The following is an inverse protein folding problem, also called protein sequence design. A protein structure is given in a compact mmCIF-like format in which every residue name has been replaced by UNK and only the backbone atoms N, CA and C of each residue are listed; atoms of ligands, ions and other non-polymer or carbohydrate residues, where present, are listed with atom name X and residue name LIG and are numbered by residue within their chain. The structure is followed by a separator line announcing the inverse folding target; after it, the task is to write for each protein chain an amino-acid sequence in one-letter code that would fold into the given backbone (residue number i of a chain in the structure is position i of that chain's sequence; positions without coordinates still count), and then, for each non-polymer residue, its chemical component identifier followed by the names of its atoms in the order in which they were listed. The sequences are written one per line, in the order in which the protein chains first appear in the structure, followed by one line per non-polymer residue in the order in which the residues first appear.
data_IF_412453268761
#
_entry.id   IF_412453268761
#
_cell.length_a   1.000
_cell.length_b   1.000
_cell.length_c   1.000
_cell.angle_alpha   90.00
_cell.angle_beta   90.00
_cell.angle_gamma   90.00
#
_symmetry.space_group_name_H-M   'P 1'
#
loop_
_entity.id
_entity.type
_entity.pdbx_description
1 polymer ?
#
# COMPACT_ATOMS: atom_id res chain seq x y z
N UNK A 1 -24.40 35.09 -15.82
CA UNK A 1 -23.26 34.90 -15.83
C UNK A 1 -22.77 36.13 -14.73
N UNK A 2 -22.65 35.06 -13.20
CA UNK A 2 -21.91 36.27 -12.41
C UNK A 2 -21.09 35.82 -12.11
N UNK A 3 -20.12 37.35 -12.33
CA UNK A 3 -18.30 37.44 -11.93
C UNK A 3 -18.61 37.33 -10.54
N UNK A 4 -17.96 36.23 -10.35
CA UNK A 4 -16.64 35.89 -8.92
C UNK A 4 -16.17 37.11 -8.74
N UNK A 5 -16.12 37.87 -7.32
CA UNK A 5 -15.34 38.95 -6.86
C UNK A 5 -13.89 38.07 -6.96
N UNK A 6 -12.60 38.60 -6.66
CA UNK A 6 -11.21 37.99 -6.39
C UNK A 6 -11.13 38.57 -5.23
N UNK A 7 -10.72 37.48 -4.49
CA UNK A 7 -9.43 37.38 -3.78
C UNK A 7 -9.65 38.40 -2.48
N UNK A 8 -10.26 37.96 -0.77
CA UNK A 8 -10.01 38.13 0.33
C UNK A 8 -9.75 36.03 0.48
N UNK A 9 -8.52 36.01 0.98
CA UNK A 9 -8.06 35.20 1.70
C UNK A 9 -8.64 34.95 3.25
N UNK A 10 -9.55 33.94 3.52
CA UNK A 10 -10.18 33.68 4.56
C UNK A 10 -9.05 33.78 5.59
N UNK A 11 -8.73 34.52 7.07
CA UNK A 11 -8.20 33.82 8.14
C UNK A 11 -7.99 31.88 8.19
N UNK A 12 -8.84 32.09 8.42
CA UNK A 12 -9.76 30.46 8.31
C UNK A 12 -8.70 29.50 6.88
N UNK A 13 -8.53 29.95 6.02
CA UNK A 13 -7.95 29.14 5.17
C UNK A 13 -6.10 29.39 4.81
N UNK A 14 -5.68 30.23 6.00
CA UNK A 14 -4.50 30.74 6.05
C UNK A 14 -4.07 29.95 7.32
N UNK A 15 -4.84 29.75 8.12
CA UNK A 15 -4.35 28.62 9.53
C UNK A 15 -4.63 27.31 8.74
N UNK A 16 -5.76 27.11 8.13
CA UNK A 16 -5.79 25.78 7.46
C UNK A 16 -4.57 25.13 6.25
N UNK A 17 -3.47 26.53 5.89
CA UNK A 17 -2.47 25.64 4.57
C UNK A 17 -1.62 25.87 5.80
N UNK A 18 -1.11 26.66 6.94
CA UNK A 18 -0.08 26.66 7.75
C UNK A 18 -0.20 25.78 8.43
N UNK A 19 -1.44 25.23 8.86
CA UNK A 19 -1.47 23.19 9.47
C UNK A 19 -0.51 22.45 8.77
N UNK A 20 -1.53 22.15 7.62
CA UNK A 20 -0.97 21.46 6.59
C UNK A 20 0.34 21.72 6.13
N UNK A 21 1.06 22.31 5.64
CA UNK A 21 2.49 22.37 5.72
C UNK A 21 3.41 21.78 6.93
N UNK A 22 2.75 22.08 8.13
CA UNK A 22 3.33 21.44 9.65
C UNK A 22 3.60 20.00 9.23
N UNK A 23 2.26 19.86 8.60
CA UNK A 23 1.92 17.88 9.04
C UNK A 23 2.62 17.33 8.17
N UNK A 24 2.40 17.99 6.85
CA UNK A 24 3.24 17.22 5.95
C UNK A 24 4.88 17.55 6.40
N UNK A 25 5.57 18.61 6.53
CA UNK A 25 6.77 18.41 7.20
C UNK A 25 6.75 17.42 8.36
N UNK A 26 6.17 17.69 9.32
CA UNK A 26 6.34 16.13 10.83
C UNK A 26 6.20 15.20 10.00
N UNK A 27 5.14 14.88 9.25
CA UNK A 27 4.67 13.41 8.59
C UNK A 27 6.26 12.63 7.81
N UNK A 28 6.85 13.68 6.80
CA UNK A 28 8.17 13.39 6.36
C UNK A 28 9.35 13.08 6.98
N UNK A 29 9.49 14.01 8.12
CA UNK A 29 10.76 13.86 9.39
C UNK A 29 10.27 12.77 10.27
N UNK A 30 8.90 12.55 10.07
CA UNK A 30 8.94 10.55 10.99
C UNK A 30 8.85 9.73 10.40
N UNK A 31 8.85 10.10 8.98
CA UNK A 31 9.70 8.97 8.10
C UNK A 31 11.09 8.93 7.88
N UNK A 32 11.43 10.12 7.62
CA UNK A 32 13.11 9.78 7.35
C UNK A 32 13.67 9.42 8.77
N UNK A 33 12.99 9.55 10.00
CA UNK A 33 13.64 9.55 11.25
C UNK A 33 13.25 7.53 11.46
N UNK A 34 11.96 7.37 10.74
CA UNK A 34 11.97 5.53 10.81
C UNK A 34 12.25 4.74 9.87
N UNK A 35 13.06 5.42 8.65
CA UNK A 35 14.09 4.92 7.77
C UNK A 35 14.90 4.87 8.45
N UNK A 36 16.05 5.80 9.09
CA UNK A 36 17.21 5.43 9.89
C UNK A 36 16.91 4.72 10.36
N UNK A 37 16.23 4.41 11.26
CA UNK A 37 16.05 3.23 12.69
C UNK A 37 15.97 1.75 11.50
N UNK A 38 15.32 1.69 10.55
CA UNK A 38 14.93 0.32 9.56
C UNK A 38 16.55 -0.04 9.35
N UNK A 39 17.33 1.23 9.20
CA UNK A 39 19.02 0.76 9.27
C UNK A 39 19.97 0.40 9.68
N UNK A 40 19.68 0.93 10.93
CA UNK A 40 20.57 0.80 12.15
C UNK A 40 20.27 -1.15 13.22
N UNK A 41 18.82 -0.52 13.22
CA UNK A 41 18.21 -1.22 14.33
C UNK A 41 17.35 -2.77 13.18
N UNK A 42 17.94 -3.65 13.47
CA UNK A 42 17.77 -4.77 12.16
C UNK A 42 16.47 -5.39 12.98
N UNK A 43 15.93 -5.16 14.38
CA UNK A 43 14.49 -5.32 15.23
C UNK A 43 13.30 -4.96 14.59
N UNK A 44 13.60 -3.47 13.28
CA UNK A 44 12.76 -2.95 12.99
C UNK A 44 12.53 -3.15 11.92
N UNK A 45 11.33 -3.23 10.99
CA UNK A 45 11.11 -3.23 9.59
C UNK A 45 10.01 -1.61 9.12
N UNK A 46 10.40 -1.18 8.02
CA UNK A 46 10.08 -0.14 7.42
C UNK A 46 9.83 -0.10 6.40
N UNK A 47 8.23 -0.31 5.93
CA UNK A 47 7.89 -0.60 4.68
C UNK A 47 6.88 0.81 3.79
N UNK A 48 6.89 1.37 3.00
CA UNK A 48 6.08 1.68 2.21
C UNK A 48 5.22 0.88 1.25
N UNK A 49 3.80 0.95 0.88
CA UNK A 49 2.93 0.55 0.13
C UNK A 49 2.25 1.16 -0.79
N UNK A 50 2.14 0.84 -1.86
CA UNK A 50 0.77 1.85 -2.99
C UNK A 50 0.51 1.13 -3.45
N UNK A 51 -0.83 1.05 -4.04
CA UNK A 51 -1.38 0.12 -5.44
C UNK A 51 -0.81 0.68 -6.72
N UNK A 52 -0.49 -0.05 -7.33
CA UNK A 52 -0.33 1.06 -8.72
C UNK A 52 -1.63 1.03 -9.41
N UNK A 53 -1.31 2.13 -10.52
CA UNK A 53 -2.17 2.21 -11.89
C UNK A 53 -2.99 1.07 -12.40
N UNK A 54 -4.35 0.55 -12.77
CA UNK A 54 -4.80 -0.98 -13.37
C UNK A 54 -3.51 -0.87 -14.72
N UNK A 55 -2.79 -2.19 -14.91
CA UNK A 55 -2.18 -2.38 -15.64
C UNK A 55 -2.82 -3.55 -16.59
N UNK A 56 -3.59 -2.69 -17.90
CA UNK A 56 -4.27 -3.41 -19.04
C UNK A 56 -3.50 -4.47 -19.98
N UNK A 57 -4.63 -5.67 -19.76
CA UNK A 57 -4.00 -6.41 -20.84
C UNK A 57 -5.03 -6.50 -21.74
N UNK A 58 -4.26 -6.92 -23.41
CA UNK A 58 -3.76 -6.87 -23.72
C UNK A 58 -2.81 -5.39 -23.91
N UNK A 59 -1.33 -5.08 -23.61
CA UNK A 59 -0.77 -3.43 -24.19
C UNK A 59 -0.12 -3.79 -25.14
N UNK A 60 -0.55 -3.37 -26.28
CA UNK A 60 -0.14 -3.06 -27.12
C UNK A 60 0.15 -1.91 -27.85
N UNK A 61 0.73 -1.13 -28.72
CA UNK A 61 0.84 0.21 -29.28
C UNK A 61 0.64 0.23 -30.11
N UNK A 62 -1.24 -0.15 -30.64
CA UNK A 62 -1.80 -0.24 -31.61
C UNK A 62 -3.04 0.55 -31.66
N UNK A 63 -3.38 1.82 -32.13
CA UNK A 63 -4.55 2.53 -31.58
C UNK A 63 -6.21 1.90 -31.77
N UNK A 64 -6.24 0.63 -31.95
CA UNK A 64 -7.95 -0.72 -32.02
C UNK A 64 -8.00 -0.41 -30.78
N UNK A 65 -7.03 -0.97 -29.79
CA UNK A 65 -6.57 -1.35 -28.83
C UNK A 65 -7.61 -0.41 -27.57
N UNK A 66 -7.67 1.06 -27.92
CA UNK A 66 -8.79 2.38 -27.49
C UNK A 66 -9.68 1.71 -27.64
N UNK A 67 -10.75 1.01 -28.40
CA UNK A 67 -12.12 0.10 -27.94
C UNK A 67 -12.02 -1.05 -27.88
N UNK A 68 -11.03 -1.84 -26.89
CA UNK A 68 -11.58 -2.87 -26.75
C UNK A 68 -11.50 -2.93 -25.08
N UNK A 69 -12.13 -4.09 -24.40
CA UNK A 69 -12.17 -4.04 -22.90
C UNK A 69 -10.67 -4.94 -22.67
N UNK A 70 -10.07 -4.43 -21.56
CA UNK A 70 -8.66 -5.18 -21.28
C UNK A 70 -8.95 -5.85 -20.04
N UNK A 71 -8.29 -6.84 -19.83
CA UNK A 71 -8.31 -7.39 -18.25
C UNK A 71 -7.53 -7.11 -17.70
N UNK A 72 -8.01 -6.75 -16.39
CA UNK A 72 -7.06 -5.34 -15.38
C UNK A 72 -6.47 -6.45 -14.62
N UNK A 73 -4.80 -5.96 -14.85
CA UNK A 73 -4.25 -6.62 -13.97
C UNK A 73 -3.69 -5.87 -12.63
N UNK A 74 -3.41 -6.46 -11.42
CA UNK A 74 -3.44 -5.13 -10.26
C UNK A 74 -2.09 -5.43 -9.48
N UNK A 75 -1.13 -4.33 -9.26
CA UNK A 75 -0.02 -4.69 -8.60
C UNK A 75 0.40 -3.96 -7.30
N UNK A 76 0.09 -4.66 -5.74
CA UNK A 76 0.62 -3.86 -5.08
C UNK A 76 2.07 -4.40 -4.94
N UNK A 77 2.60 -3.17 -4.19
CA UNK A 77 4.19 -2.72 -4.72
C UNK A 77 4.55 -2.36 -2.76
N UNK A 78 5.18 -3.19 -2.45
CA UNK A 78 5.71 -2.76 -0.56
C UNK A 78 7.15 -2.15 -1.14
N UNK A 79 7.63 -1.89 -0.78
CA UNK A 79 8.99 -1.20 -0.99
C UNK A 79 9.90 -1.30 0.78
N UNK A 80 10.79 -1.86 1.30
CA UNK A 80 11.35 -1.70 2.21
C UNK A 80 12.81 -0.51 2.40
N UNK A 81 12.13 0.48 3.47
CA UNK A 81 12.94 1.19 3.44
C UNK A 81 14.95 1.51 4.04
N UNK A 82 14.68 0.17 4.80
CA UNK A 82 16.01 -0.45 5.57
C UNK A 82 17.13 -0.74 4.19
N UNK A 83 16.29 -1.97 3.99
CA UNK A 83 17.19 -2.93 2.67
C UNK A 83 17.31 -2.27 1.01
N UNK A 84 15.89 -1.40 0.83
CA UNK A 84 15.75 -1.16 -0.50
C UNK A 84 15.24 -2.22 -1.68
N UNK A 85 14.68 -3.19 -0.92
CA UNK A 85 13.88 -4.49 -1.29
C UNK A 85 12.65 -3.97 -1.60
N UNK A 86 12.31 -4.38 -3.18
CA UNK A 86 10.98 -4.22 -3.88
C UNK A 86 10.23 -5.33 -3.83
N UNK A 87 9.35 -5.95 -3.07
CA UNK A 87 8.32 -6.81 -2.95
C UNK A 87 6.85 -6.73 -3.79
N UNK A 88 6.62 -7.16 -4.97
CA UNK A 88 5.35 -6.79 -5.91
C UNK A 88 4.48 -7.89 -5.95
N UNK A 89 2.89 -7.73 -5.65
CA UNK A 89 2.23 -8.74 -5.27
C UNK A 89 0.99 -8.58 -6.79
N UNK A 90 1.47 -9.36 -7.43
CA UNK A 90 0.46 -10.20 -8.57
C UNK A 90 -0.59 -10.20 -9.04
N UNK A 91 -2.03 -10.10 -9.68
CA UNK A 91 -3.10 -10.55 -9.49
C UNK A 91 -4.01 -9.97 -10.76
N UNK A 92 -4.57 -10.56 -11.53
CA UNK A 92 -5.89 -10.11 -12.32
C UNK A 92 -7.17 -9.90 -11.35
N UNK A 93 -8.40 -9.57 -12.28
CA UNK A 93 -9.18 -9.54 -11.97
C UNK A 93 -10.08 -10.90 -12.10
N UNK A 94 -9.98 -11.69 -12.38
CA UNK A 94 -9.83 -12.76 -12.85
C UNK A 94 -10.21 -13.52 -11.27
N UNK A 95 -8.67 -13.34 -10.34
CA UNK A 95 -8.25 -13.87 -9.55
C UNK A 95 -9.01 -13.58 -7.93
N UNK A 96 -8.94 -12.04 -8.20
CA UNK A 96 -9.74 -10.91 -7.12
C UNK A 96 -9.99 -9.56 -7.29
N UNK A 97 -10.59 -9.05 -6.53
CA UNK A 97 -10.43 -7.28 -6.33
C UNK A 97 -9.47 -6.43 -6.07
N UNK A 98 -9.86 -5.65 -6.27
CA UNK A 98 -9.21 -4.37 -5.61
C UNK A 98 -9.09 -4.20 -3.77
N UNK A 99 -9.86 -4.56 -2.86
CA UNK A 99 -10.51 -3.89 -2.23
C UNK A 99 -10.05 -4.52 -1.00
N UNK A 100 -10.23 -3.84 0.42
CA UNK A 100 -9.65 -4.53 1.66
C UNK A 100 -9.00 -5.77 2.31
N UNK A 101 -10.00 -6.99 1.23
CA UNK A 101 -9.39 -8.02 1.42
C UNK A 101 -8.12 -8.93 1.04
N UNK A 102 -8.29 -8.19 -0.31
CA UNK A 102 -7.16 -8.18 -1.59
C UNK A 102 -5.87 -7.84 -0.49
N UNK A 103 -6.08 -6.40 -0.30
CA UNK A 103 -4.83 -5.39 -0.34
C UNK A 103 -4.06 -6.06 1.66
N UNK A 104 -5.32 -6.23 2.25
CA UNK A 104 -5.09 -7.52 3.88
C UNK A 104 -4.32 -8.44 3.64
N UNK A 105 -4.52 -9.33 2.81
CA UNK A 105 -4.58 -10.33 2.56
C UNK A 105 -2.74 -10.17 2.07
N UNK A 106 -2.33 -9.89 0.82
CA UNK A 106 -1.33 -9.17 0.97
C UNK A 106 -0.38 -8.42 2.07
N UNK A 107 -0.72 -7.62 2.69
CA UNK A 107 -0.23 -7.60 4.30
C UNK A 107 0.36 -8.46 4.88
N UNK A 108 -0.52 -9.17 5.08
CA UNK A 108 -0.46 -10.42 5.77
C UNK A 108 0.57 -11.49 5.36
N UNK A 109 0.71 -11.85 4.34
CA UNK A 109 1.81 -12.65 3.49
C UNK A 109 3.08 -11.93 3.85
N UNK A 110 3.30 -10.67 2.99
CA UNK A 110 4.18 -9.46 3.54
C UNK A 110 5.01 -9.65 4.97
N UNK A 111 3.27 -9.29 5.96
CA UNK A 111 4.49 -9.24 7.59
C UNK A 111 5.09 -11.12 7.78
N UNK A 112 4.07 -11.75 7.03
CA UNK A 112 4.56 -13.48 7.53
C UNK A 112 6.25 -13.81 7.23
N UNK A 113 6.19 -13.30 5.51
CA UNK A 113 7.74 -13.44 5.06
C UNK A 113 8.65 -12.55 5.48
N UNK A 114 8.59 -11.36 6.48
CA UNK A 114 9.14 -10.86 6.60
C UNK A 114 9.38 -11.15 8.50
N UNK A 115 8.73 -11.15 8.93
CA UNK A 115 8.56 -12.44 10.24
C UNK A 115 9.75 -13.82 10.19
N UNK A 116 9.46 -14.37 8.80
CA UNK A 116 9.81 -15.93 8.62
C UNK A 116 11.76 -15.29 8.11
N UNK A 117 12.00 -14.33 7.81
CA UNK A 117 12.93 -13.63 7.54
C UNK A 117 14.11 -13.26 8.42
N UNK A 118 13.31 -12.84 9.31
CA UNK A 118 14.17 -12.25 10.13
C UNK A 118 13.51 -12.20 11.37
N UNK A 119 14.19 -13.64 12.46
CA UNK A 119 13.96 -14.09 13.22
C UNK A 119 14.06 -12.80 14.74
N UNK A 120 14.40 -11.99 14.70
CA UNK A 120 14.98 -10.18 15.41
C UNK A 120 13.39 -9.15 15.72
N UNK A 121 12.38 -9.70 14.40
CA UNK A 121 11.63 -9.01 14.19
C UNK A 121 10.98 -8.35 15.72
N UNK A 122 10.63 -7.16 16.33
CA UNK A 122 9.63 -6.74 16.93
C UNK A 122 8.92 -5.69 16.78
N UNK A 123 9.41 -4.63 15.46
CA UNK A 123 8.52 -3.92 15.24
C UNK A 123 8.31 -3.71 13.47
N UNK A 124 6.76 -3.45 13.01
CA UNK A 124 7.23 -3.21 11.61
C UNK A 124 5.92 -2.17 11.66
N UNK A 125 6.80 -0.97 11.06
CA UNK A 125 5.84 0.47 10.40
C UNK A 125 5.88 0.15 8.72
N UNK A 126 4.45 0.62 8.63
CA UNK A 126 4.16 0.76 7.24
C UNK A 126 3.33 1.80 7.45
N UNK A 127 3.89 2.72 5.62
CA UNK A 127 3.31 3.75 5.50
C UNK A 127 2.77 3.22 3.92
N UNK A 128 1.34 4.00 3.90
CA UNK A 128 0.29 3.91 2.60
C UNK A 128 -0.28 4.80 2.42
N UNK A 129 -1.24 5.35 1.54
CA UNK A 129 -1.69 6.29 1.12
C UNK A 129 -3.05 6.01 2.03
N UNK A 130 -4.37 6.69 2.10
CA UNK A 130 -5.39 6.74 2.80
C UNK A 130 -7.07 6.53 2.57
N UNK A 131 -6.87 5.58 1.53
CA UNK A 131 -7.71 4.98 0.88
C UNK A 131 -8.75 4.23 1.87
N UNK A 132 -9.91 4.48 1.98
CA UNK A 132 -10.97 4.16 2.86
C UNK A 132 -10.98 2.41 2.15
N UNK A 133 -11.79 2.49 1.32
CA UNK A 133 -11.68 1.39 0.72
C UNK A 133 -10.70 -0.40 0.49
N UNK A 134 -9.61 0.42 0.60
CA UNK A 134 -8.56 -0.40 0.35
C UNK A 134 -7.63 -0.62 2.07
N UNK A 135 -7.24 0.86 2.59
CA UNK A 135 -6.07 0.81 3.47
C UNK A 135 -6.43 0.91 4.70
N UNK A 136 -7.48 2.09 4.10
CA UNK A 136 -7.57 3.13 6.18
C UNK A 136 -9.05 2.37 6.38
N UNK A 137 -9.03 1.05 6.58
CA UNK A 137 -10.57 0.25 7.16
C UNK A 137 -10.06 -0.59 8.62
N UNK A 138 -11.31 -1.09 9.19
CA UNK A 138 -11.49 -2.35 10.12
C UNK A 138 -11.10 -3.46 9.48
N UNK A 139 -10.65 -4.09 8.44
CA UNK A 139 -10.43 -4.94 8.09
C UNK A 139 -9.13 -5.25 7.72
N UNK A 140 -8.30 -4.09 7.35
CA UNK A 140 -6.74 -4.51 7.06
C UNK A 140 -6.29 -4.14 8.57
N UNK A 141 -6.85 -3.33 9.47
CA UNK A 141 -6.44 -3.35 10.82
C UNK A 141 -6.86 -4.39 11.67
N UNK A 142 -7.76 -5.25 11.47
CA UNK A 142 -7.90 -6.77 11.79
C UNK A 142 -7.04 -7.93 11.67
N UNK A 143 -6.68 -7.46 9.92
CA UNK A 143 -5.59 -8.37 9.64
C UNK A 143 -3.86 -8.27 10.14
N UNK A 144 -3.60 -7.14 10.75
CA UNK A 144 -2.41 -6.43 11.31
C UNK A 144 -2.20 -6.90 12.67
N UNK A 145 -4.28 -6.99 13.20
CA UNK A 145 -4.03 -7.44 14.81
C UNK A 145 -3.96 -9.11 14.65
N UNK A 146 -4.23 -9.67 13.38
CA UNK A 146 -4.26 -11.31 13.46
C UNK A 146 -3.08 -11.61 13.58
N UNK A 147 -1.67 -11.02 12.48
CA UNK A 147 -0.89 -11.14 12.55
C UNK A 147 0.32 -10.70 13.89
N UNK A 148 -0.03 -10.03 15.03
CA UNK A 148 0.13 -9.91 15.44
C UNK A 148 0.10 -10.99 16.76
N UNK A 149 -1.45 -11.77 16.76
CA UNK A 149 -1.91 -12.45 17.49
C UNK A 149 -0.85 -13.63 17.16
N UNK A 150 -0.06 -14.06 15.89
CA UNK A 150 0.24 -15.83 15.29
C UNK A 150 1.93 -15.14 15.37
N UNK A 151 2.45 -14.26 15.61
CA UNK A 151 3.52 -13.89 15.17
C UNK A 151 4.17 -13.61 17.07
N UNK A 152 4.41 -13.94 17.85
CA UNK A 152 4.47 -13.67 19.68
C UNK A 152 6.10 -12.71 18.94
N UNK A 153 7.10 -12.75 18.40
CA UNK A 153 8.24 -12.08 18.16
C UNK A 153 7.97 -11.03 18.08
N UNK A 154 6.51 -10.27 17.13
CA UNK A 154 6.39 -9.23 16.53
C UNK A 154 5.21 -8.33 17.93
N UNK A 155 6.46 -7.08 18.58
CA UNK A 155 5.75 -6.32 19.96
C UNK A 155 4.82 -5.40 19.07
N UNK A 156 4.90 -4.94 18.03
CA UNK A 156 4.63 -3.41 17.53
C UNK A 156 3.98 -2.95 16.16
N UNK A 157 2.84 -3.47 15.71
CA UNK A 157 2.71 -2.75 13.59
C UNK A 157 2.33 -1.56 13.99
N UNK A 158 3.03 -0.42 13.51
CA UNK A 158 2.27 0.71 13.26
C UNK A 158 1.70 0.85 11.36
N UNK A 159 0.51 1.60 11.37
CA UNK A 159 -0.09 1.91 10.17
C UNK A 159 0.33 3.56 10.12
N UNK A 160 0.79 3.97 9.30
CA UNK A 160 1.28 5.46 8.96
C UNK A 160 1.07 6.03 8.14
N UNK A 161 -0.12 7.22 8.18
CA UNK A 161 -0.41 7.46 6.63
C UNK A 161 0.11 8.77 6.20
N UNK A 162 0.36 9.14 5.26
CA UNK A 162 0.75 10.64 4.49
C UNK A 162 -0.76 11.76 4.86
N UNK A 163 -0.10 12.85 5.13
CA UNK A 163 -1.19 14.10 4.66
C UNK A 163 -1.57 14.14 3.18
N UNK A 164 -3.03 14.58 2.99
CA UNK A 164 -3.16 14.47 1.80
C UNK A 164 -2.82 15.34 0.77
N UNK A 165 -2.03 15.04 -0.19
CA UNK A 165 -1.57 15.51 -1.47
C UNK A 165 -0.21 15.68 -1.44
N UNK A 166 0.52 15.02 -0.22
CA UNK A 166 1.57 15.07 0.26
C UNK A 166 2.40 13.47 0.33
N UNK A 167 1.91 12.67 -0.41
CA UNK A 167 2.30 10.84 -0.45
C UNK A 167 3.58 10.84 -1.06
N UNK A 168 4.61 11.26 -0.46
CA UNK A 168 6.05 10.68 -1.48
C UNK A 168 6.36 9.21 -1.07
N UNK A 169 6.03 8.19 -2.13
CA UNK A 169 6.02 6.42 -1.30
C UNK A 169 7.03 6.20 -2.12
N UNK A 170 8.26 5.39 -1.71
CA UNK A 170 8.81 4.61 -2.15
C UNK A 170 8.85 3.51 -3.38
N UNK A 171 7.33 3.02 -3.10
CA UNK A 171 7.01 1.97 -3.96
C UNK A 171 6.55 2.71 -5.31
N UNK A 172 5.83 3.90 -5.25
CA UNK A 172 5.87 5.54 -7.00
C UNK A 172 7.13 4.90 -7.75
N UNK A 173 8.90 4.59 -7.02
CA UNK A 173 9.76 4.56 -7.66
C UNK A 173 9.41 2.72 -8.52
N UNK A 174 8.49 2.21 -7.76
CA UNK A 174 8.75 0.37 -8.21
C UNK A 174 7.95 0.77 -9.66
N UNK A 175 6.78 1.65 -9.29
CA UNK A 175 5.69 1.50 -10.49
C UNK A 175 6.18 2.97 -11.79
N UNK A 176 6.86 3.45 -11.36
CA UNK A 176 7.26 4.19 -12.35
C UNK A 176 8.72 3.47 -13.29
N UNK A 177 9.46 2.39 -12.20
CA UNK A 177 10.12 1.46 -12.81
C UNK A 177 9.51 0.70 -13.94
N UNK A 178 8.29 -0.19 -13.53
CA UNK A 178 7.62 -1.27 -13.97
C UNK A 178 6.45 -0.06 -15.59
N UNK A 179 6.68 0.88 -15.71
CA UNK A 179 5.77 1.49 -16.53
C UNK A 179 6.64 2.15 -17.73
N UNK A 180 8.31 2.22 -17.33
CA UNK A 180 9.56 2.59 -18.31
C UNK A 180 9.11 1.13 -18.91
N UNK A 181 9.66 0.12 -18.04
CA UNK A 181 9.21 -1.47 -18.67
C UNK A 181 8.51 -1.91 -19.87
N UNK A 182 7.12 -1.38 -19.60
CA UNK A 182 5.85 -1.58 -20.53
C UNK A 182 6.07 -0.85 -22.00
N UNK A 183 6.47 0.80 -21.67
CA UNK A 183 6.63 1.05 -23.06
C UNK A 183 7.25 0.47 -24.16
N UNK A 184 8.01 -0.48 -24.05
CA UNK A 184 9.09 -1.22 -24.92
C UNK A 184 8.49 -2.41 -24.61
N UNK A 185 7.53 -3.14 -24.53
CA UNK A 185 7.35 -4.69 -25.01
C UNK A 185 5.98 -4.49 -24.73
N UNK A 186 5.39 -5.67 -25.54
CA UNK A 186 4.06 -5.95 -26.21
C UNK A 186 3.81 -6.84 -24.61
N UNK A 187 2.42 -7.11 -24.69
CA UNK A 187 1.87 -7.48 -22.99
C UNK A 187 0.56 -8.38 -23.91
N UNK A 188 0.28 -9.81 -23.96
CA UNK A 188 -0.87 -10.16 -24.66
C UNK A 188 -1.59 -10.87 -23.37
N UNK A 189 -0.50 -11.54 -22.39
CA UNK A 189 -1.03 -12.20 -21.22
C UNK A 189 -0.71 -11.50 -20.24
N UNK A 190 -1.77 -11.91 -18.94
CA UNK A 190 -1.39 -11.27 -17.49
C UNK A 190 -0.28 -11.58 -17.14
N UNK A 191 0.06 -12.63 -17.44
CA UNK A 191 1.05 -13.64 -16.45
C UNK A 191 2.35 -13.09 -17.17
N UNK A 192 2.58 -11.56 -18.16
CA UNK A 192 3.61 -11.63 -18.77
C UNK A 192 4.20 -10.53 -17.97
N UNK A 193 2.99 -9.91 -17.06
CA UNK A 193 3.36 -8.75 -16.32
C UNK A 193 4.90 -9.14 -15.02
N UNK A 194 4.08 -10.29 -14.69
CA UNK A 194 5.33 -11.14 -13.77
C UNK A 194 6.27 -10.94 -14.14
N UNK A 195 6.84 -11.01 -15.70
CA UNK A 195 8.21 -10.40 -16.00
C UNK A 195 8.66 -9.67 -16.25
N UNK A 196 7.86 -8.67 -16.76
CA UNK A 196 7.61 -6.93 -16.92
C UNK A 196 8.11 -6.58 -15.51
N UNK A 197 7.62 -6.83 -14.79
CA UNK A 197 7.69 -5.84 -13.03
C UNK A 197 9.20 -6.81 -12.62
N UNK A 198 9.44 -7.97 -12.56
CA UNK A 198 10.52 -8.75 -12.43
C UNK A 198 11.97 -8.12 -13.02
N UNK A 199 12.03 -7.68 -14.62
CA UNK A 199 12.82 -6.72 -15.55
C UNK A 199 12.61 -5.32 -15.04
N UNK A 200 12.19 -4.70 -14.54
CA UNK A 200 11.50 -3.23 -14.04
C UNK A 200 13.39 -2.64 -13.58
N UNK A 201 13.78 -3.38 -12.99
CA UNK A 201 14.91 -2.82 -11.85
C UNK A 201 15.89 -3.92 -12.03
N UNK A 202 17.12 -3.58 -12.98
CA UNK A 202 17.99 -4.40 -13.05
C UNK A 202 19.29 -5.08 -11.82
N UNK A 203 19.52 -3.51 -11.34
CA UNK A 203 20.16 -3.77 -9.89
C UNK A 203 19.38 -4.14 -8.63
N UNK A 204 19.27 -5.18 -8.28
CA UNK A 204 18.52 -5.60 -7.11
C UNK A 204 17.09 -6.03 -7.64
N UNK A 205 16.70 -6.75 -8.51
CA UNK A 205 15.56 -7.04 -8.88
C UNK A 205 14.39 -7.07 -7.93
N UNK A 206 13.30 -6.48 -8.28
CA UNK A 206 11.68 -6.88 -7.49
C UNK A 206 11.22 -8.29 -6.89
N UNK A 207 10.94 -8.47 -5.82
CA UNK A 207 10.74 -10.30 -5.67
C UNK A 207 9.30 -9.98 -6.18
N UNK A 208 8.74 -10.90 -7.65
CA UNK A 208 7.17 -10.98 -8.17
C UNK A 208 6.86 -11.93 -7.06
N UNK A 209 5.17 -11.87 -6.52
CA UNK A 209 4.31 -13.15 -5.90
C UNK A 209 3.11 -12.89 -7.09
N UNK A 210 2.81 -13.92 -7.70
CA UNK A 210 1.73 -14.12 -8.32
C UNK A 210 0.69 -14.60 -7.48
N UNK A 211 -0.26 -13.56 -7.22
CA UNK A 211 -1.53 -14.47 -6.46
C UNK A 211 -2.47 -14.55 -6.87
N UNK A 212 -2.66 -15.87 -6.56
CA UNK A 212 -4.27 -16.46 -6.84
C UNK A 212 -5.54 -16.35 -6.08
N UNK A 213 -7.12 -16.71 -6.63
CA UNK A 213 -8.01 -16.56 -6.10
C UNK A 213 -8.02 -17.20 -4.38
N UNK A 214 -7.18 -18.26 -4.21
CA UNK A 214 -7.06 -19.23 -2.61
C UNK A 214 -6.05 -18.40 -1.98
N UNK A 215 -5.59 -17.49 -2.23
CA UNK A 215 -4.12 -16.86 -1.48
C UNK A 215 -5.15 -15.49 -0.70
N UNK A 216 -6.23 -15.01 -1.60
CA UNK A 216 -7.00 -14.24 -0.48
C UNK A 216 -8.15 -14.49 0.23
N UNK A 217 -7.89 -13.98 1.53
CA UNK A 217 -8.51 -14.29 2.90
C UNK A 217 -10.09 -13.42 3.25
N UNK A 218 -11.06 -13.85 3.56
CA UNK A 218 -12.33 -13.39 4.13
C UNK A 218 -11.59 -12.24 5.47
N UNK A 219 -11.36 -11.18 4.84
CA UNK A 219 -11.00 -10.22 6.42
C UNK A 219 -12.07 -9.65 7.02
N UNK A 220 -13.77 -10.02 6.53
CA UNK A 220 -14.66 -9.72 6.84
C UNK A 220 -15.48 -10.51 7.85
N UNK A 221 -15.10 -11.87 7.71
CA UNK A 221 -15.05 -12.62 8.50
C UNK A 221 -14.07 -13.33 9.72
N UNK A 222 -13.24 -12.49 9.10
CA UNK A 222 -11.73 -11.94 10.36
C UNK A 222 -12.13 -11.16 11.31
N UNK A 223 -12.54 -10.14 10.70
CA UNK A 223 -12.87 -8.86 11.75
C UNK A 223 -14.01 -9.41 12.41
N UNK A 224 -15.36 -9.94 12.03
CA UNK A 224 -16.36 -10.09 13.31
C UNK A 224 -15.71 -11.11 13.97
N UNK A 225 -15.19 -11.63 13.84
CA UNK A 225 -14.28 -12.95 14.99
C UNK A 225 -13.09 -12.24 16.14
N UNK A 226 -12.55 -10.72 15.52
CA UNK A 226 -11.99 -10.40 16.26
C UNK A 226 -12.24 -9.18 17.21
N UNK A 227 -13.49 -8.46 16.25
CA UNK A 227 -13.49 -7.21 17.31
C UNK A 227 -15.12 -6.91 17.09
N UNK A 228 -15.46 -7.44 18.35
CA UNK A 228 -16.52 -7.68 18.77
C UNK A 228 -17.19 -6.24 19.23
N UNK A 229 -16.37 -5.21 20.05
CA UNK A 229 -17.21 -3.91 20.18
C UNK A 229 -16.41 -2.66 19.24
N UNK A 230 -17.05 -1.77 18.16
CA UNK A 230 -17.35 -1.24 17.97
C UNK A 230 -17.76 0.25 17.68
N UNK A 231 -18.82 0.19 18.04
CA UNK A 231 -19.99 1.08 18.61
C UNK A 231 -19.87 1.72 19.89
N UNK A 232 -18.78 1.13 20.81
CA UNK A 232 -18.47 1.85 22.31
C UNK A 232 -17.75 1.91 22.86
N UNK A 233 -17.44 3.50 23.00
CA UNK A 233 -16.17 4.07 24.26
C UNK A 233 -15.93 2.84 25.10
N UNK A 234 -14.82 3.17 25.91
CA UNK A 234 -14.64 2.23 27.21
C UNK A 234 -15.26 2.73 28.17
N UNK A 235 -16.02 4.21 28.01
CA UNK A 235 -16.84 4.92 28.74
C UNK A 235 -18.71 4.47 28.47
N UNK A 236 -18.31 3.20 27.87
CA UNK A 236 -19.90 2.75 26.86
C UNK A 236 -20.81 3.93 26.35
N UNK A 237 -20.25 5.00 25.69
CA UNK A 237 -21.28 5.73 24.72
C UNK A 237 -20.92 5.61 23.45
N UNK A 238 -21.91 5.58 23.00
CA UNK A 238 -22.58 5.21 21.37
C UNK A 238 -21.02 5.89 20.75
N UNK A 239 -19.72 5.35 19.64
CA UNK A 239 -19.51 6.30 18.61
C UNK A 239 -20.70 6.23 17.38
N UNK A 240 -20.89 7.50 17.47
CA UNK A 240 -21.40 7.53 15.85
C UNK A 240 -20.76 7.05 14.75
#
# INVERSE_FOLDING_TARGET
MRKKQRGEVDDDDEEQFVRHQRNKESSRDQKSKDKQRAKTDKSVVVSTFDLEAVLPTPCLMVGDLYYKRFLSTYNLSFYSLGDGKGTCYLWDEVNGGRGSNEIGSCILMHINSVAEKNTHLKEITFYSNTCGGQNRNQYVASAMLYALKQHKSIEIINHKFFERGHSEMEADSIHSAVERAKKNTHIYDPSQWDTVVSMARKKNPYIVIPMNFGDFSDLKSLRKKMCNNIKKTVDNKTIN
#
